data_IF_715227295777
#
_entry.id   IF_715227295777
#
_cell.length_a   1.000
_cell.length_b   1.000
_cell.length_c   1.000
_cell.angle_alpha   90.00
_cell.angle_beta   90.00
_cell.angle_gamma   90.00
#
_symmetry.space_group_name_H-M   'P 1'
#
loop_
_entity.id
_entity.type
_entity.pdbx_description
1 polymer ?
#
# COMPACT_ATOMS: atom_id res chain seq x y z
N UNK A 1 -41.99 29.22 -0.91
CA UNK A 1 -40.48 28.69 -1.25
C UNK A 1 -40.04 27.37 -1.36
N UNK A 2 -40.11 26.52 -2.14
CA UNK A 2 -40.19 25.29 -2.02
C UNK A 2 -38.82 24.20 -1.96
N UNK A 3 -38.65 23.63 -1.66
CA UNK A 3 -37.69 22.48 -0.50
C UNK A 3 -37.15 21.69 -1.51
N UNK A 4 -36.89 22.16 -2.94
CA UNK A 4 -36.79 20.89 -4.12
C UNK A 4 -35.77 20.94 -4.81
N UNK A 5 -34.64 21.39 -3.33
CA UNK A 5 -33.52 20.21 -3.67
C UNK A 5 -32.84 19.29 -2.99
N UNK A 6 -33.86 18.56 -2.43
CA UNK A 6 -33.35 16.89 -2.21
C UNK A 6 -32.58 16.21 -3.83
N UNK A 7 -31.60 16.59 -3.53
CA UNK A 7 -30.33 15.49 -4.05
C UNK A 7 -31.37 14.43 -4.88
N UNK A 8 -31.11 14.44 -6.30
CA UNK A 8 -31.82 13.58 -6.88
C UNK A 8 -30.86 12.27 -6.78
N UNK A 9 -31.09 11.08 -6.21
CA UNK A 9 -30.14 10.19 -5.94
C UNK A 9 -30.00 8.93 -7.03
N UNK A 10 -29.08 9.62 -7.88
CA UNK A 10 -29.14 8.68 -9.28
C UNK A 10 -29.41 7.50 -9.04
N UNK A 11 -30.30 6.50 -9.66
CA UNK A 11 -30.67 5.13 -9.87
C UNK A 11 -29.29 4.46 -10.26
N UNK A 12 -28.26 3.69 -9.56
CA UNK A 12 -27.30 2.87 -9.84
C UNK A 12 -27.89 2.33 -10.69
N UNK A 13 -27.30 2.15 -12.07
CA UNK A 13 -27.31 1.00 -13.37
C UNK A 13 -26.84 -0.23 -12.78
N UNK A 14 -26.69 -1.00 -13.78
CA UNK A 14 -26.10 -2.47 -13.90
C UNK A 14 -24.36 -1.99 -14.08
N UNK A 15 -24.18 -1.11 -14.56
CA UNK A 15 -23.23 -0.35 -15.27
C UNK A 15 -22.20 0.29 -14.29
N UNK A 16 -22.89 1.06 -13.48
CA UNK A 16 -22.05 1.53 -12.25
C UNK A 16 -21.70 0.69 -11.46
N UNK A 17 -22.08 -0.75 -11.12
CA UNK A 17 -21.68 -1.74 -10.62
C UNK A 17 -21.10 -2.39 -10.98
N UNK A 18 -21.29 -3.14 -12.44
CA UNK A 18 -19.68 -3.70 -13.22
C UNK A 18 -18.90 -2.78 -12.90
N UNK A 19 -18.52 -1.41 -13.45
CA UNK A 19 -17.64 -0.63 -13.38
C UNK A 19 -16.95 0.06 -11.77
N UNK A 20 -18.02 -0.16 -11.08
CA UNK A 20 -17.48 -0.30 -9.54
C UNK A 20 -17.09 -1.40 -8.78
N UNK A 21 -17.02 -2.80 -9.30
CA UNK A 21 -16.20 -3.99 -9.14
C UNK A 21 -14.87 -3.92 -10.00
N UNK A 22 -14.75 -3.47 -11.33
CA UNK A 22 -13.39 -3.45 -12.03
C UNK A 22 -12.70 -2.45 -11.44
N UNK A 23 -13.01 -1.33 -11.07
CA UNK A 23 -11.91 -0.39 -10.65
C UNK A 23 -11.32 -0.64 -9.36
N UNK A 24 -12.35 -1.49 -8.33
CA UNK A 24 -11.73 -1.10 -7.26
C UNK A 24 -11.25 -2.96 -7.49
N UNK A 25 -11.07 -3.72 -8.46
CA UNK A 25 -10.10 -4.49 -8.76
C UNK A 25 -8.79 -4.56 -9.71
N UNK A 26 -8.88 -3.39 -10.19
CA UNK A 26 -7.81 -2.46 -10.74
C UNK A 26 -6.90 -1.88 -9.30
N UNK A 27 -7.81 -1.60 -8.33
CA UNK A 27 -7.12 -0.81 -6.94
C UNK A 27 -6.56 -1.61 -6.02
N UNK A 28 -6.98 -3.01 -6.23
CA UNK A 28 -5.94 -4.13 -5.40
C UNK A 28 -4.89 -4.27 -5.95
N UNK A 29 -4.93 -4.63 -7.35
CA UNK A 29 -3.64 -4.78 -8.03
C UNK A 29 -2.60 -3.73 -8.10
N UNK A 30 -3.15 -2.40 -8.32
CA UNK A 30 -1.97 -1.50 -7.96
C UNK A 30 -1.61 -0.89 -6.71
N UNK A 31 -2.31 -1.27 -5.47
CA UNK A 31 -1.72 -1.35 -3.83
C UNK A 31 -1.46 -2.13 -3.52
N UNK A 32 -1.31 -4.40 -4.25
CA UNK A 32 -0.68 -5.06 -4.02
C UNK A 32 1.12 -4.59 -4.02
N UNK A 33 2.17 -4.18 -4.96
CA UNK A 33 2.87 -4.28 -4.78
C UNK A 33 3.26 -3.16 -3.64
N UNK A 34 2.70 -2.11 -3.60
CA UNK A 34 2.98 -1.34 -2.22
C UNK A 34 3.17 -2.45 -1.37
N UNK A 35 1.81 -2.96 -1.05
CA UNK A 35 1.72 -3.88 0.55
C UNK A 35 3.00 -4.67 0.59
N UNK A 36 3.25 -5.56 -0.87
CA UNK A 36 3.75 -6.53 -0.83
C UNK A 36 5.06 -6.22 -0.05
N UNK A 37 5.85 -5.18 -0.99
CA UNK A 37 7.04 -4.08 -0.52
C UNK A 37 6.90 -3.81 1.38
N UNK A 38 6.17 -3.61 1.73
CA UNK A 38 5.56 -3.65 3.56
C UNK A 38 5.86 -5.14 4.04
N UNK A 39 5.61 -6.16 3.42
CA UNK A 39 5.25 -7.09 3.96
C UNK A 39 6.97 -7.36 4.29
N UNK A 40 7.74 -7.44 2.40
CA UNK A 40 8.73 -8.18 2.55
C UNK A 40 10.28 -7.04 3.83
N UNK A 41 9.83 -5.89 4.02
CA UNK A 41 10.46 -5.08 4.67
C UNK A 41 10.41 -5.80 6.21
N UNK A 42 9.65 -6.77 6.83
CA UNK A 42 9.33 -7.40 7.93
C UNK A 42 9.33 -8.77 7.72
N UNK A 43 9.51 -9.17 6.66
CA UNK A 43 9.89 -10.43 6.79
C UNK A 43 11.27 -11.11 6.80
N UNK A 44 11.66 -12.06 7.58
CA UNK A 44 12.98 -12.79 7.65
C UNK A 44 13.66 -12.79 6.18
N UNK A 45 15.37 -13.28 5.84
CA UNK A 45 15.62 -12.99 4.43
C UNK A 45 15.53 -14.66 3.90
N UNK A 46 15.35 -15.32 4.93
CA UNK A 46 15.01 -16.82 4.57
C UNK A 46 14.13 -16.95 3.94
N UNK A 47 13.05 -16.64 4.60
CA UNK A 47 11.95 -16.56 3.94
C UNK A 47 11.60 -15.61 2.49
N UNK A 48 12.01 -14.98 2.40
CA UNK A 48 11.87 -13.91 1.76
C UNK A 48 12.86 -14.50 -0.03
N UNK A 49 13.97 -14.94 0.69
CA UNK A 49 14.48 -15.88 -0.66
C UNK A 49 14.15 -17.27 -0.92
N UNK A 50 12.90 -17.97 -0.18
CA UNK A 50 12.61 -19.12 -0.28
C UNK A 50 11.43 -18.82 -1.12
N UNK A 51 10.95 -18.03 -1.20
CA UNK A 51 9.64 -17.57 -1.88
C UNK A 51 8.11 -17.84 -1.25
N UNK A 52 8.57 -17.95 0.07
CA UNK A 52 7.53 -18.01 1.25
C UNK A 52 6.43 -16.89 1.63
N UNK A 53 7.07 -15.65 1.20
CA UNK A 53 6.14 -14.53 1.48
C UNK A 53 5.07 -14.00 0.53
N UNK A 54 3.79 -14.27 0.43
CA UNK A 54 3.06 -13.92 -0.18
C UNK A 54 2.21 -12.61 0.00
N UNK A 55 1.49 -12.94 1.16
CA UNK A 55 0.09 -12.14 1.42
C UNK A 55 0.32 -11.58 2.82
N UNK A 56 1.45 -12.16 4.24
CA UNK A 56 1.30 -11.51 5.28
C UNK A 56 3.24 -11.97 5.86
N UNK A 57 3.48 -10.92 6.53
CA UNK A 57 4.76 -11.12 6.71
C UNK A 57 5.34 -12.66 7.78
N UNK A 58 6.45 -13.26 6.87
CA UNK A 58 6.99 -14.10 7.63
C UNK A 58 8.37 -14.13 8.62
N UNK A 59 8.67 -14.63 9.73
CA UNK A 59 9.67 -14.93 10.50
C UNK A 59 9.99 -12.92 10.45
N UNK A 60 9.06 -12.17 11.50
CA UNK A 60 9.12 -10.55 11.91
C UNK A 60 10.30 -10.44 12.22
N UNK A 61 11.02 -9.83 11.13
CA UNK A 61 12.81 -9.19 11.29
C UNK A 61 12.43 -7.77 10.68
N UNK A 62 13.53 -6.69 11.64
CA UNK A 62 13.90 -5.70 11.85
C UNK A 62 15.03 -5.05 11.52
N UNK A 63 15.84 -6.19 11.66
CA UNK A 63 17.45 -6.11 10.87
C UNK A 63 17.64 -5.18 10.00
N UNK A 64 17.29 -5.15 9.21
CA UNK A 64 17.30 -4.15 8.05
C UNK A 64 17.27 -2.60 7.94
N UNK A 65 16.02 -2.63 9.21
CA UNK A 65 15.76 -1.15 9.15
C UNK A 65 17.01 -1.15 10.40
N UNK A 66 17.37 -1.77 11.37
CA UNK A 66 18.63 -1.58 12.14
C UNK A 66 19.71 -1.25 11.56
N UNK A 67 20.18 -2.21 10.47
CA UNK A 67 21.69 -1.96 9.62
C UNK A 67 21.55 -0.42 8.96
N UNK A 68 20.48 0.17 8.47
CA UNK A 68 20.37 0.94 7.85
C UNK A 68 20.18 2.43 8.44
N UNK A 69 19.49 2.25 9.02
CA UNK A 69 19.62 3.23 10.52
C UNK A 69 20.80 3.46 11.14
N UNK A 70 21.87 2.24 11.47
CA UNK A 70 23.02 2.39 11.99
C UNK A 70 23.95 3.12 11.10
N UNK A 71 24.00 3.23 9.66
CA UNK A 71 24.62 4.27 8.83
C UNK A 71 24.09 6.04 9.08
N UNK A 72 24.58 6.74 9.73
CA UNK A 72 24.31 7.78 9.78
C UNK A 72 24.14 8.50 8.42
N UNK A 73 25.11 8.44 7.58
CA UNK A 73 24.57 9.25 6.41
C UNK A 73 23.16 9.14 5.96
N UNK A 74 22.62 7.94 6.43
CA UNK A 74 21.08 7.69 5.42
C UNK A 74 20.65 8.42 6.24
N UNK A 75 19.68 8.65 7.62
CA UNK A 75 18.96 9.74 7.87
C UNK A 75 19.89 11.49 7.49
N UNK A 76 20.76 11.69 7.14
CA UNK A 76 21.34 13.03 6.73
C UNK A 76 20.70 13.51 5.25
N UNK A 77 21.12 12.38 4.71
CA UNK A 77 20.84 11.85 2.94
C UNK A 77 19.16 12.44 2.74
N UNK A 78 18.32 11.67 3.81
CA UNK A 78 17.23 11.92 3.75
C UNK A 78 16.43 13.10 3.90
N UNK A 79 17.29 13.62 5.17
CA UNK A 79 16.80 14.88 5.81
C UNK A 79 17.15 16.00 4.85
N UNK A 80 18.59 15.90 3.53
CA UNK A 80 18.55 17.02 2.57
C UNK A 80 16.97 16.99 1.35
N UNK A 81 16.92 16.04 1.87
CA UNK A 81 15.58 15.52 0.48
C UNK A 81 14.07 16.28 0.98
N UNK A 82 14.39 16.78 1.97
CA UNK A 82 13.16 17.89 2.95
C UNK A 82 13.59 19.10 2.81
N UNK A 83 14.83 19.48 3.20
CA UNK A 83 15.41 20.86 2.88
C UNK A 83 15.65 21.21 1.55
N UNK A 84 16.17 20.62 0.65
CA UNK A 84 15.63 20.96 -0.87
C UNK A 84 15.00 21.48 -1.48
#
# INVERSE_FOLDING_TARGET
MSKSRLKRLKRLTMMDYVITVILLGLGFIFLYPVYYTIIVSFSDTFNITAGNVRFWPLGFNVSAYKQILSNNRVPFAYWNTILY
#
